data_IF_820608262721
#
_entry.id   IF_820608262721
#
_cell.length_a   1.000
_cell.length_b   1.000
_cell.length_c   1.000
_cell.angle_alpha   90.00
_cell.angle_beta   90.00
_cell.angle_gamma   90.00
#
_symmetry.space_group_name_H-M   'P 1'
#
loop_
_entity.id
_entity.type
_entity.pdbx_description
1 polymer ?
#
# COMPACT_ATOMS: atom_id res chain seq x y z
N UNK A 1 -2.81 -5.87 -25.63
CA UNK A 1 -1.43 -6.69 -25.17
C UNK A 1 -0.45 -6.09 -24.86
N UNK A 2 -0.20 -6.41 -23.50
CA UNK A 2 0.86 -5.48 -22.37
C UNK A 2 2.20 -6.10 -22.31
N UNK A 3 3.35 -5.62 -22.40
CA UNK A 3 4.35 -6.15 -21.93
C UNK A 3 5.18 -5.43 -20.42
N UNK A 4 6.31 -6.42 -20.07
CA UNK A 4 6.43 -6.13 -18.58
C UNK A 4 7.36 -4.91 -18.66
N UNK A 5 8.01 -4.15 -19.59
CA UNK A 5 9.07 -3.24 -19.71
C UNK A 5 8.22 -1.86 -20.21
N UNK A 6 6.28 -2.05 -20.92
CA UNK A 6 6.10 -0.65 -21.38
C UNK A 6 4.82 -0.76 -20.04
N UNK A 7 4.54 -1.53 -18.98
CA UNK A 7 4.16 -1.23 -17.58
C UNK A 7 4.70 -0.25 -16.81
N UNK A 8 6.08 -0.90 -16.94
CA UNK A 8 7.24 -0.34 -16.02
C UNK A 8 7.50 0.92 -16.44
N UNK A 9 7.53 1.57 -17.70
CA UNK A 9 8.04 2.75 -18.01
C UNK A 9 6.99 3.82 -18.11
N UNK A 10 5.80 3.27 -18.79
CA UNK A 10 4.70 4.01 -18.91
C UNK A 10 3.63 4.21 -18.15
N UNK A 11 3.15 5.22 -17.21
CA UNK A 11 2.10 5.57 -16.49
C UNK A 11 0.42 5.25 -17.30
N UNK A 12 0.70 5.35 -18.40
CA UNK A 12 -0.75 5.02 -19.20
C UNK A 12 -1.01 3.93 -19.50
N UNK A 13 0.05 2.95 -19.80
CA UNK A 13 0.23 1.53 -20.22
C UNK A 13 -0.08 0.50 -18.49
N UNK A 14 0.66 1.41 -17.82
CA UNK A 14 0.10 0.63 -16.34
C UNK A 14 -1.35 0.78 -15.73
N UNK A 15 -1.65 1.76 -15.87
CA UNK A 15 -2.95 2.20 -15.83
C UNK A 15 -3.94 1.61 -15.88
N UNK A 16 -3.71 1.61 -17.80
CA UNK A 16 -4.67 0.57 -18.69
C UNK A 16 -4.54 -1.13 -18.01
N UNK A 17 -3.07 -1.45 -17.99
CA UNK A 17 -2.99 -2.48 -17.32
C UNK A 17 -3.84 -3.12 -15.82
N UNK A 18 -3.46 -1.78 -14.84
CA UNK A 18 -4.43 -1.87 -13.89
C UNK A 18 -6.13 -2.40 -13.64
N UNK A 19 -6.62 -1.65 -14.85
CA UNK A 19 -8.16 -1.17 -15.36
C UNK A 19 -8.46 -2.65 -15.84
N UNK A 20 -7.62 -3.37 -16.72
CA UNK A 20 -7.95 -4.66 -16.92
C UNK A 20 -7.91 -5.38 -15.90
N UNK A 21 -7.17 -5.51 -15.19
CA UNK A 21 -6.53 -6.75 -14.05
C UNK A 21 -7.98 -6.68 -12.92
N UNK A 22 -8.32 -5.18 -12.65
CA UNK A 22 -9.81 -5.09 -12.06
C UNK A 22 -10.74 -5.64 -12.55
N UNK A 23 -10.65 -5.98 -13.98
CA UNK A 23 -12.54 -6.87 -14.22
C UNK A 23 -12.00 -8.10 -13.87
N UNK A 24 -11.44 -8.81 -12.96
CA UNK A 24 -11.39 -10.18 -12.42
C UNK A 24 -11.77 -9.71 -10.52
N UNK A 25 -11.92 -8.43 -10.16
CA UNK A 25 -13.04 -7.97 -8.62
C UNK A 25 -13.41 -9.51 -8.43
N UNK A 26 -12.94 -10.12 -7.22
CA UNK A 26 -13.80 -11.28 -6.21
C UNK A 26 -13.05 -12.73 -7.06
N UNK A 27 -12.09 -12.63 -7.65
CA UNK A 27 -11.41 -13.65 -7.93
C UNK A 27 -10.30 -14.17 -7.17
N UNK A 28 -9.53 -15.54 -7.15
CA UNK A 28 -8.45 -15.60 -6.21
C UNK A 28 -7.38 -14.81 -7.00
N UNK A 29 -6.69 -14.63 -5.77
CA UNK A 29 -4.60 -14.36 -6.34
C UNK A 29 -4.59 -14.93 -7.81
N UNK A 30 -4.18 -16.28 -7.47
CA UNK A 30 -3.96 -17.26 -8.91
C UNK A 30 -4.92 -17.10 -10.02
N UNK A 31 -5.89 -16.71 -10.17
CA UNK A 31 -6.53 -16.33 -11.00
C UNK A 31 -6.56 -14.92 -11.66
N UNK A 32 -6.10 -14.11 -10.78
CA UNK A 32 -5.67 -12.77 -11.05
C UNK A 32 -4.37 -12.92 -11.64
N UNK A 33 -3.25 -13.42 -11.28
CA UNK A 33 -2.01 -13.84 -11.43
C UNK A 33 -1.99 -14.43 -13.15
N UNK A 34 -2.69 -15.54 -13.08
CA UNK A 34 -2.65 -16.14 -14.27
C UNK A 34 -3.67 -15.03 -15.52
N UNK A 35 -4.45 -14.51 -15.32
CA UNK A 35 -4.96 -13.21 -16.06
C UNK A 35 -4.02 -12.59 -16.39
N UNK A 36 -3.27 -11.80 -15.39
CA UNK A 36 -2.18 -10.83 -15.44
C UNK A 36 -1.11 -11.34 -16.59
N UNK A 37 -0.60 -12.70 -16.93
CA UNK A 37 0.20 -13.17 -17.25
C UNK A 37 -0.26 -13.46 -18.78
N UNK A 38 -1.69 -13.66 -19.02
CA UNK A 38 -2.17 -14.12 -20.40
C UNK A 38 -2.30 -12.58 -21.25
N UNK A 39 -2.40 -11.33 -20.56
CA UNK A 39 -2.27 -9.82 -21.05
C UNK A 39 -0.91 -8.95 -21.00
N UNK A 40 -0.08 -9.91 -20.31
CA UNK A 40 0.97 -9.42 -20.07
C UNK A 40 2.60 -10.00 -20.10
N UNK A 41 3.33 -9.64 -21.34
CA UNK A 41 4.29 -10.54 -21.73
C UNK A 41 5.44 -10.21 -20.90
N UNK A 42 6.46 -11.32 -20.14
CA UNK A 42 7.67 -10.72 -19.80
C UNK A 42 7.11 -11.24 -17.95
N UNK A 43 6.05 -11.49 -17.67
CA UNK A 43 5.76 -11.51 -16.51
C UNK A 43 5.98 -13.24 -15.78
N UNK A 44 6.83 -13.55 -14.86
CA UNK A 44 7.34 -15.04 -14.41
C UNK A 44 6.17 -16.06 -14.05
N UNK A 45 6.27 -17.11 -14.76
CA UNK A 45 5.38 -18.19 -14.44
C UNK A 45 5.10 -18.50 -13.27
N UNK A 46 3.69 -19.08 -12.45
CA UNK A 46 3.75 -19.76 -11.42
C UNK A 46 4.79 -20.29 -10.56
N UNK A 47 5.68 -21.48 -11.37
CA UNK A 47 6.70 -22.19 -10.87
C UNK A 47 8.14 -21.68 -10.74
N UNK A 48 8.46 -20.19 -11.83
CA UNK A 48 9.55 -19.75 -11.40
C UNK A 48 9.32 -19.13 -10.30
N UNK A 49 8.10 -18.20 -10.22
CA UNK A 49 7.45 -17.36 -9.24
C UNK A 49 7.91 -17.80 -7.63
N UNK A 50 7.19 -18.92 -7.45
CA UNK A 50 7.25 -19.83 -6.05
C UNK A 50 8.72 -20.45 -6.34
N UNK A 51 9.36 -20.71 -7.07
CA UNK A 51 10.44 -20.96 -6.53
C UNK A 51 11.88 -19.95 -6.28
N UNK A 52 11.14 -19.09 -6.66
CA UNK A 52 12.11 -17.73 -6.06
C UNK A 52 11.80 -17.13 -4.40
N UNK A 53 10.62 -17.19 -4.35
CA UNK A 53 9.42 -16.75 -3.58
C UNK A 53 9.68 -17.82 -2.03
N UNK A 54 9.74 -19.10 -2.09
CA UNK A 54 9.60 -19.56 -1.33
C UNK A 54 10.33 -20.89 -1.04
N UNK A 55 11.04 -20.30 0.29
CA UNK A 55 11.40 -21.40 0.63
C UNK A 55 11.42 -22.07 1.50
N UNK A 56 11.97 -23.52 2.33
CA UNK A 56 11.57 -24.45 3.22
C UNK A 56 10.82 -23.96 4.31
N UNK A 57 11.57 -22.68 4.72
CA UNK A 57 11.35 -21.57 5.67
C UNK A 57 10.17 -20.69 5.28
N UNK A 58 10.02 -20.32 5.13
CA UNK A 58 8.74 -19.70 4.35
C UNK A 58 7.37 -19.45 4.52
N UNK A 59 6.62 -20.47 4.71
CA UNK A 59 5.47 -20.44 5.04
C UNK A 59 4.79 -19.42 6.25
N UNK A 60 6.24 -19.25 6.96
CA UNK A 60 4.94 -17.86 8.10
C UNK A 60 5.80 -16.67 7.67
N UNK A 61 6.35 -16.26 6.18
CA UNK A 61 6.86 -15.15 6.17
C UNK A 61 5.67 -14.20 5.95
N UNK A 62 5.50 -13.14 7.15
CA UNK A 62 5.02 -11.95 7.02
C UNK A 62 4.34 -11.01 5.52
N UNK A 63 5.89 -11.30 4.90
CA UNK A 63 5.57 -10.23 3.77
C UNK A 63 6.02 -10.94 2.27
N UNK A 64 5.68 -12.60 2.68
CA UNK A 64 5.11 -13.28 1.30
C UNK A 64 3.80 -12.62 0.06
N UNK A 65 2.93 -12.35 1.02
CA UNK A 65 1.36 -11.55 0.02
C UNK A 65 2.08 -10.52 -1.07
N UNK A 66 3.03 -9.28 -0.16
CA UNK A 66 3.56 -8.59 -0.61
C UNK A 66 4.86 -8.59 -1.66
N UNK A 67 5.71 -10.02 -1.72
CA UNK A 67 6.51 -10.45 -2.64
C UNK A 67 5.89 -11.16 -3.96
N UNK A 68 4.73 -12.09 -3.50
CA UNK A 68 4.17 -12.51 -4.60
C UNK A 68 3.39 -11.04 -5.70
N UNK A 69 2.71 -10.30 -4.72
CA UNK A 69 2.21 -9.25 -5.67
C UNK A 69 3.26 -8.68 -6.80
N UNK A 70 4.49 -7.72 -6.06
CA UNK A 70 5.49 -7.01 -6.83
C UNK A 70 6.02 -8.37 -7.83
N UNK A 71 6.42 -9.08 -7.78
CA UNK A 71 6.64 -9.94 -8.57
C UNK A 71 6.12 -10.65 -9.54
N UNK A 72 4.82 -11.36 -9.25
CA UNK A 72 4.11 -11.80 -10.00
C UNK A 72 2.92 -10.76 -10.86
N UNK A 73 3.02 -9.73 -10.54
CA UNK A 73 1.97 -8.53 -11.64
C UNK A 73 3.07 -7.55 -12.05
N UNK A 74 4.01 -7.52 -12.01
CA UNK A 74 4.98 -6.44 -11.96
C UNK A 74 5.83 -6.62 -12.42
N UNK A 75 6.83 -7.67 -12.36
CA UNK A 75 8.08 -8.83 -12.42
C UNK A 75 9.08 -7.85 -11.34
N UNK A 76 8.68 -7.05 -10.20
CA UNK A 76 9.61 -6.71 -9.29
C UNK A 76 10.31 -7.59 -8.47
N UNK A 77 11.26 -8.35 -8.06
CA UNK A 77 12.26 -8.93 -7.41
C UNK A 77 11.84 -8.63 -6.20
N UNK A 78 11.97 -9.06 -5.53
CA UNK A 78 12.13 -8.58 -3.80
C UNK A 78 13.68 -8.41 -3.90
N UNK A 79 14.14 -7.07 -3.48
CA UNK A 79 15.46 -6.37 -3.10
C UNK A 79 15.13 -5.72 -1.90
N UNK A 80 16.16 -5.23 -1.46
CA UNK A 80 16.61 -4.18 0.05
C UNK A 80 16.81 -3.11 -0.40
N UNK A 81 16.49 -2.54 -1.82
CA UNK A 81 16.56 -0.96 -2.50
C UNK A 81 15.60 -0.31 -1.64
N UNK A 82 16.05 1.20 -1.20
CA UNK A 82 15.20 1.97 -0.94
C UNK A 82 14.71 3.23 -1.60
N UNK A 83 14.97 2.52 -2.83
CA UNK A 83 14.12 2.83 -4.08
C UNK A 83 12.48 2.63 -4.38
N UNK A 84 11.58 3.60 -4.64
CA UNK A 84 10.70 2.99 -5.57
C UNK A 84 10.40 1.82 -6.08
N UNK A 85 9.54 0.80 -6.01
CA UNK A 85 9.77 -0.43 -6.51
C UNK A 85 10.04 -0.74 -8.23
N UNK A 86 8.77 0.63 -8.54
CA UNK A 86 8.70 0.95 -10.33
C UNK A 86 9.54 2.09 -10.20
N UNK A 87 10.96 1.98 -10.66
CA UNK A 87 11.89 2.98 -10.90
C UNK A 87 11.53 4.22 -11.35
N UNK A 88 11.18 3.78 -12.87
CA UNK A 88 10.86 4.84 -14.07
C UNK A 88 9.79 5.82 -13.27
N UNK A 89 8.87 5.67 -13.17
CA UNK A 89 7.70 5.59 -12.85
C UNK A 89 7.33 6.66 -11.11
N UNK A 90 8.32 5.98 -10.43
CA UNK A 90 8.48 6.52 -8.89
C UNK A 90 7.26 6.03 -7.90
N UNK A 91 7.37 4.91 -8.53
CA UNK A 91 5.82 4.36 -8.20
C UNK A 91 6.17 3.34 -6.82
N UNK A 92 5.78 2.88 -5.82
CA UNK A 92 5.75 1.58 -4.84
C UNK A 92 4.53 0.70 -5.23
N UNK A 93 4.57 -0.73 -4.75
CA UNK A 93 3.57 -1.18 -4.90
C UNK A 93 3.78 -1.86 -3.72
N UNK A 94 2.55 -1.43 -3.05
CA UNK A 94 2.19 -1.92 -1.44
C UNK A 94 0.80 -3.04 -1.55
N UNK A 95 0.71 -3.56 -0.78
CA UNK A 95 -0.74 -4.68 -0.59
C UNK A 95 -1.30 -4.85 0.52
N UNK A 96 -2.59 -4.61 0.68
CA UNK A 96 -3.45 -3.89 2.20
C UNK A 96 -4.84 -4.99 2.29
N UNK A 97 -4.69 -5.79 3.15
CA UNK A 97 -5.69 -6.72 3.52
C UNK A 97 -7.03 -5.60 4.06
N UNK A 98 -8.12 -5.80 3.60
CA UNK A 98 -9.45 -4.85 4.16
C UNK A 98 -10.22 -6.19 5.01
N UNK A 99 -10.69 -5.73 5.81
CA UNK A 99 -11.66 -6.87 6.56
C UNK A 99 -13.31 -6.06 6.97
N UNK A 100 -14.20 -7.16 7.13
CA UNK A 100 -15.46 -6.91 7.27
C UNK A 100 -15.62 -5.82 9.13
N UNK A 101 -16.25 -5.02 8.56
CA UNK A 101 -16.64 -3.82 9.54
C UNK A 101 -18.47 -4.16 9.85
N UNK A 102 -18.18 -4.46 10.84
CA UNK A 102 -20.16 -4.34 11.12
C UNK A 102 -20.82 -5.07 9.80
N UNK A 103 -20.90 -5.75 9.78
CA UNK A 103 -21.51 -6.91 8.19
C UNK A 103 -21.70 -6.02 7.10
N UNK A 104 -21.59 -4.24 6.83
CA UNK A 104 -22.31 -3.36 6.45
C UNK A 104 -21.27 -3.02 5.28
N UNK A 105 -19.41 -3.14 5.80
CA UNK A 105 -18.62 -2.41 4.41
C UNK A 105 -17.81 -3.13 5.22
N UNK A 106 -16.31 -2.78 4.16
CA UNK A 106 -14.79 -3.10 4.38
C UNK A 106 -13.95 -1.94 4.75
N UNK A 107 -13.30 -2.09 5.41
CA UNK A 107 -11.98 -1.45 5.87
C UNK A 107 -10.43 -1.57 5.60
N UNK A 108 -9.50 -1.07 5.81
CA UNK A 108 -8.06 -1.78 5.44
C UNK A 108 -8.00 -1.82 6.90
N UNK A 109 -7.38 -3.00 6.97
CA UNK A 109 -6.93 -3.75 8.66
C UNK A 109 -6.03 -3.50 9.15
N UNK A 110 -4.81 -2.84 8.66
CA UNK A 110 -4.04 -1.78 9.04
C UNK A 110 -3.37 -0.80 8.34
N UNK A 111 -2.68 -0.07 9.05
CA UNK A 111 -1.64 1.21 8.74
C UNK A 111 -0.80 0.53 7.59
N UNK A 112 -0.48 1.60 6.34
CA UNK A 112 0.47 1.08 5.62
C UNK A 112 2.15 2.02 5.59
N UNK A 113 2.93 0.95 5.83
CA UNK A 113 4.19 1.27 6.04
C UNK A 113 4.76 1.77 5.02
N UNK A 114 5.38 2.97 5.06
CA UNK A 114 5.94 3.44 3.59
C UNK A 114 7.17 3.19 3.88
N UNK A 115 8.42 3.72 4.72
CA UNK A 115 9.71 3.78 4.69
C UNK A 115 10.02 3.62 6.10
N UNK A 116 11.33 3.30 6.70
CA UNK A 116 11.81 3.76 8.14
C UNK A 116 12.67 5.18 8.24
N UNK A 117 12.69 5.62 8.90
CA UNK A 117 12.68 7.23 8.36
C UNK A 117 13.34 7.74 10.34
N UNK A 118 14.20 6.94 10.85
CA UNK A 118 15.27 7.03 12.22
C UNK A 118 14.87 6.38 13.29
N UNK A 119 15.78 7.01 14.43
CA UNK A 119 15.80 5.61 15.76
C UNK A 119 15.80 6.54 16.57
N UNK A 120 14.69 6.86 17.45
CA UNK A 120 14.82 7.06 18.94
C UNK A 120 16.01 7.38 20.09
N UNK A 121 16.75 6.33 19.55
CA UNK A 121 17.82 6.23 20.36
C UNK A 121 18.98 7.17 19.63
N UNK A 122 19.10 7.62 18.63
CA UNK A 122 19.87 8.00 17.89
C UNK A 122 19.18 9.32 16.80
N UNK A 123 18.85 10.62 17.44
CA UNK A 123 18.15 11.38 16.99
C UNK A 123 18.51 12.11 15.62
N UNK A 124 19.87 11.45 15.63
CA UNK A 124 20.56 12.69 14.38
C UNK A 124 20.43 12.02 12.99
N UNK A 125 19.53 10.69 13.12
CA UNK A 125 19.36 9.88 12.59
C UNK A 125 17.99 10.53 11.68
N UNK A 126 17.35 11.52 12.32
CA UNK A 126 16.19 12.10 12.00
C UNK A 126 16.71 13.38 10.91
N UNK A 127 17.37 13.73 10.71
CA UNK A 127 18.37 14.74 9.83
C UNK A 127 17.30 15.15 8.92
N UNK A 128 16.96 14.15 8.00
CA UNK A 128 16.31 14.29 6.70
C UNK A 128 14.95 14.78 6.93
N UNK A 129 14.31 14.62 7.99
CA UNK A 129 12.69 15.05 8.60
C UNK A 129 13.28 16.44 9.04
N UNK A 130 14.29 16.85 9.59
CA UNK A 130 14.45 18.33 10.33
C UNK A 130 15.03 19.02 9.13
N UNK A 131 15.83 18.96 8.53
CA UNK A 131 16.01 19.81 7.13
C UNK A 131 15.29 20.26 6.22
N UNK A 132 14.19 19.41 5.76
CA UNK A 132 13.14 19.44 5.18
C UNK A 132 11.42 19.96 5.69
N UNK A 133 11.34 21.21 5.66
CA UNK A 133 9.60 21.83 6.38
C UNK A 133 8.98 21.39 5.31
N UNK A 134 8.63 21.00 3.92
CA UNK A 134 7.98 20.40 3.65
C UNK A 134 8.36 18.81 2.94
N UNK A 135 6.54 18.27 3.22
CA UNK A 135 7.13 16.93 2.97
C UNK A 135 7.38 16.24 1.88
N UNK A 136 7.18 16.78 0.56
CA UNK A 136 7.56 17.05 -1.02
C UNK A 136 8.78 16.98 -0.90
N UNK A 137 9.35 18.24 -0.09
CA UNK A 137 10.83 18.48 0.05
C UNK A 137 11.27 17.42 0.56
N UNK A 138 11.14 16.35 1.44
CA UNK A 138 11.81 15.17 2.04
C UNK A 138 11.85 14.44 1.01
N UNK A 139 13.23 13.24 1.40
CA UNK A 139 13.86 12.51 0.54
C UNK A 139 13.00 11.33 0.47
N UNK A 140 12.23 10.99 1.48
CA UNK A 140 11.13 9.44 1.83
C UNK A 140 9.82 10.64 0.83
N UNK A 141 9.71 11.60 0.72
CA UNK A 141 9.09 11.54 -0.30
C UNK A 141 8.41 11.15 -1.65
N UNK A 142 9.66 10.38 -2.06
CA UNK A 142 9.37 9.44 -3.39
C UNK A 142 9.13 8.09 -3.32
N UNK A 143 9.11 7.89 -2.21
CA UNK A 143 8.43 6.44 -1.63
C UNK A 143 6.96 6.52 -1.65
N UNK A 144 6.66 7.68 -1.11
CA UNK A 144 5.25 8.09 -0.71
C UNK A 144 4.22 8.61 -1.56
N UNK A 145 5.30 9.25 -2.50
CA UNK A 145 4.05 10.23 -3.67
C UNK A 145 3.04 9.53 -4.85
N UNK A 146 3.35 8.11 -4.91
CA UNK A 146 2.91 7.35 -6.08
C UNK A 146 3.09 6.04 -5.39
N UNK A 147 1.80 5.20 -5.30
CA UNK A 147 1.79 3.83 -5.33
C UNK A 147 0.53 2.93 -5.64
N UNK A 148 0.58 1.82 -6.07
CA UNK A 148 -0.31 1.10 -5.94
C UNK A 148 -0.87 0.30 -5.01
N UNK A 149 -1.93 0.00 -5.12
CA UNK A 149 -2.06 -0.69 -3.59
C UNK A 149 -3.08 -1.76 -3.58
N UNK A 150 -2.89 -3.00 -4.14
CA UNK A 150 -3.66 -4.25 -4.09
C UNK A 150 -4.32 -4.59 -2.84
N UNK A 151 -5.96 -4.78 -3.49
CA UNK A 151 -6.27 -4.49 -1.92
C UNK A 151 -7.24 -6.51 -1.81
N UNK A 152 -6.34 -6.84 -0.96
CA UNK A 152 -7.21 -8.38 -0.61
C UNK A 152 -8.31 -8.26 0.56
N UNK A 153 -9.00 -9.38 0.29
CA UNK A 153 -10.15 -9.90 1.22
C UNK A 153 -9.48 -10.32 2.38
N UNK A 154 -9.67 -10.09 3.72
CA UNK A 154 -8.81 -10.60 4.71
C UNK A 154 -9.95 -10.31 5.90
N UNK A 155 -11.08 -11.54 5.64
CA UNK A 155 -11.91 -11.93 6.34
C UNK A 155 -11.98 -13.41 6.54
N UNK A 156 -10.56 -14.16 6.47
CA UNK A 156 -10.44 -15.67 6.96
C UNK A 156 -9.62 -15.45 8.21
N UNK A 157 -9.44 -16.21 8.76
CA UNK A 157 -8.33 -16.46 9.94
C UNK A 157 -6.83 -17.17 9.06
N UNK A 158 -5.94 -16.13 10.13
CA UNK A 158 -4.52 -16.20 9.34
C UNK A 158 -4.15 -17.16 8.29
N UNK A 159 -4.10 -16.55 7.04
CA UNK A 159 -3.25 -17.98 6.11
C UNK A 159 -2.31 -18.93 6.61
N UNK A 160 -2.35 -19.65 6.59
CA UNK A 160 -1.01 -20.51 6.84
C UNK A 160 0.11 -21.50 5.79
N UNK A 161 -0.43 -21.28 5.00
CA UNK A 161 0.01 -22.09 3.50
C UNK A 161 -0.10 -21.19 2.16
N UNK A 162 0.81 -21.41 1.40
CA UNK A 162 0.75 -20.91 0.39
C UNK A 162 -0.50 -21.01 -0.80
N UNK A 163 -1.02 -22.32 -0.64
CA UNK A 163 -1.95 -22.77 -1.69
C UNK A 163 -3.60 -21.56 -1.01
N UNK A 164 -3.52 -21.77 0.92
CA UNK A 164 -4.86 -20.68 0.94
C UNK A 164 -4.14 -18.91 0.59
N UNK A 165 -3.11 -19.00 0.19
CA UNK A 165 -2.87 -17.04 0.27
C UNK A 165 -2.94 -17.57 -1.05
N UNK A 166 -2.76 -18.44 -2.28
CA UNK A 166 -2.72 -17.87 -3.45
C UNK A 166 -4.70 -18.45 -3.74
N UNK A 167 -5.38 -18.83 -3.13
CA UNK A 167 -6.86 -18.72 -2.85
C UNK A 167 -7.44 -17.72 -2.52
N UNK A 168 -6.65 -16.44 -1.85
CA UNK A 168 -7.33 -15.60 -1.60
C UNK A 168 -8.08 -14.46 -2.40
N UNK A 169 -9.30 -14.11 -1.73
CA UNK A 169 -9.85 -13.09 -2.45
C UNK A 169 -8.98 -11.83 -2.52
N UNK A 170 -9.34 -11.25 -3.99
CA UNK A 170 -8.76 -10.01 -4.28
C UNK A 170 -9.87 -9.28 -4.95
N UNK A 171 -10.06 -7.69 -4.15
CA UNK A 171 -11.06 -6.96 -4.41
C UNK A 171 -10.67 -5.79 -5.63
N UNK A 172 -9.23 -5.62 -5.54
CA UNK A 172 -9.26 -4.10 -6.28
C UNK A 172 -7.63 -3.52 -6.39
N UNK A 173 -7.44 -3.30 -7.40
CA UNK A 173 -5.92 -2.65 -7.23
C UNK A 173 -6.38 -1.47 -8.08
N UNK A 174 -5.59 -0.15 -6.81
CA UNK A 174 -5.68 1.10 -6.84
C UNK A 174 -4.38 1.64 -7.29
N UNK A 175 -4.55 2.86 -7.90
CA UNK A 175 -2.64 3.82 -8.32
C UNK A 175 -3.58 4.91 -7.68
N UNK A 176 -2.64 5.40 -7.03
CA UNK A 176 -2.55 6.53 -5.68
C UNK A 176 -1.34 7.71 -6.49
N UNK A 177 -1.71 8.98 -6.59
CA UNK A 177 -0.71 9.87 -6.46
C UNK A 177 -1.10 11.14 -5.41
N UNK A 178 -0.35 11.40 -4.48
CA UNK A 178 -0.59 12.56 -3.90
C UNK A 178 -0.96 13.50 -4.34
N UNK A 179 -0.42 14.03 -4.88
CA UNK A 179 -1.15 15.19 -5.68
C UNK A 179 -2.06 15.70 -6.27
N UNK A 180 -2.47 14.10 -6.74
CA UNK A 180 -4.15 14.44 -6.92
C UNK A 180 -4.95 14.23 -6.04
N UNK A 181 -4.74 14.02 -4.90
CA UNK A 181 -5.88 14.18 -3.68
C UNK A 181 -5.99 15.66 -3.43
N UNK A 182 -7.85 15.21 -3.63
CA UNK A 182 -8.33 16.61 -3.04
C UNK A 182 -7.53 17.41 -1.94
N UNK A 183 -8.04 18.75 -1.90
CA UNK A 183 -6.91 19.80 -1.18
C UNK A 183 -6.95 19.37 0.28
N UNK A 184 -8.22 19.25 0.68
CA UNK A 184 -8.52 18.73 2.41
C UNK A 184 -7.63 17.49 2.67
N UNK A 185 -7.25 16.31 2.15
CA UNK A 185 -6.41 15.26 2.50
C UNK A 185 -4.93 16.20 2.12
N UNK A 186 -4.88 16.46 1.35
CA UNK A 186 -3.05 16.81 1.24
C UNK A 186 -2.79 17.84 2.33
N UNK A 187 -3.96 18.96 2.55
CA UNK A 187 -3.50 19.69 3.94
C UNK A 187 -3.49 18.91 4.81
N UNK A 188 -4.09 17.60 5.22
CA UNK A 188 -4.21 16.99 6.65
C UNK A 188 -2.75 16.09 6.39
N UNK A 189 -1.94 15.77 5.00
CA UNK A 189 -1.11 15.20 5.41
C UNK A 189 0.23 16.33 5.45
N UNK A 190 0.38 17.02 5.16
CA UNK A 190 1.11 18.07 5.40
C UNK A 190 0.90 18.48 6.65
N UNK A 191 0.20 18.88 7.44
CA UNK A 191 -0.05 18.98 8.33
C UNK A 191 0.09 17.97 9.70
N UNK A 192 0.24 16.88 9.23
CA UNK A 192 0.56 15.73 10.12
C UNK A 192 2.14 15.74 9.89
N UNK A 193 2.78 15.91 8.87
CA UNK A 193 4.33 16.19 8.46
C UNK A 193 5.24 17.00 9.75
N UNK A 194 3.94 18.01 9.58
CA UNK A 194 4.80 19.83 10.70
C UNK A 194 4.71 18.50 11.91
N UNK A 195 3.82 18.40 12.27
CA UNK A 195 3.23 17.48 13.62
C UNK A 195 3.97 16.50 13.84
N UNK A 196 4.96 15.55 12.86
CA UNK A 196 5.71 14.72 12.86
C UNK A 196 7.40 15.36 13.15
N UNK A 197 7.25 16.67 12.46
CA UNK A 197 8.49 16.82 12.38
C UNK A 197 9.03 18.09 13.37
N UNK A 198 8.05 18.53 14.43
CA UNK A 198 7.96 18.80 16.10
C UNK A 198 7.94 18.06 16.92
N UNK A 199 6.98 16.56 16.46
CA UNK A 199 7.59 15.63 17.44
C UNK A 199 9.22 15.28 17.72
N UNK A 200 9.65 15.57 16.65
CA UNK A 200 11.50 15.37 16.54
C UNK A 200 11.66 16.13 17.16
N UNK A 201 11.82 17.02 16.81
CA UNK A 201 12.25 19.01 17.28
C UNK A 201 12.60 18.34 18.95
N UNK A 202 10.99 18.03 19.27
CA UNK A 202 11.48 17.84 20.75
C UNK A 202 11.62 16.92 21.79
N UNK A 203 12.24 15.99 20.79
CA UNK A 203 12.57 14.56 21.12
C UNK A 203 11.36 13.72 21.92
N UNK A 204 10.30 13.84 21.17
CA UNK A 204 9.06 13.45 21.57
C UNK A 204 8.32 12.38 20.87
N UNK A 205 8.82 11.91 19.58
CA UNK A 205 8.35 11.02 18.79
C UNK A 205 7.05 10.22 18.93
N UNK A 206 5.86 10.43 18.59
CA UNK A 206 4.82 9.93 18.91
C UNK A 206 4.00 10.15 17.79
N UNK A 207 2.37 9.21 17.71
CA UNK A 207 1.81 9.36 16.53
C UNK A 207 0.47 9.57 17.24
N UNK A 208 0.17 10.71 18.30
CA UNK A 208 -1.07 11.17 18.93
C UNK A 208 -1.35 12.83 17.74
N UNK A 209 -2.54 12.76 17.33
CA UNK A 209 -2.90 14.16 16.84
C UNK A 209 -2.35 13.82 15.13
N UNK A 210 -2.02 12.85 14.71
CA UNK A 210 -1.64 12.28 13.32
C UNK A 210 -2.80 11.79 12.70
N UNK A 211 -3.81 12.21 11.69
CA UNK A 211 -4.67 11.89 11.01
C UNK A 211 -4.45 10.50 9.36
N UNK A 212 -3.78 10.94 8.77
CA UNK A 212 -2.88 10.30 7.55
C UNK A 212 -1.63 9.85 7.45
N UNK A 213 -0.77 10.77 7.59
CA UNK A 213 0.68 10.28 7.79
C UNK A 213 0.98 10.23 9.43
N UNK A 214 1.58 9.21 9.61
CA UNK A 214 2.31 8.66 11.10
C UNK A 214 3.40 8.59 10.87
N UNK A 215 3.94 8.54 12.38
CA UNK A 215 5.76 8.19 12.50
C UNK A 215 5.33 6.96 13.38
N UNK A 216 5.49 5.92 13.30
CA UNK A 216 5.09 4.59 14.43
C UNK A 216 6.09 4.12 14.33
N UNK A 217 6.48 3.24 15.52
CA UNK A 217 7.53 2.08 15.82
C UNK A 217 7.56 1.07 15.11
N UNK A 218 8.92 0.48 14.07
CA UNK A 218 8.74 -0.28 13.49
C UNK A 218 10.02 -1.65 13.93
N UNK A 219 10.17 -2.72 13.76
CA UNK A 219 11.19 -3.62 13.63
C UNK A 219 10.99 -4.38 14.65
N UNK A 220 11.32 -5.76 15.19
CA UNK A 220 11.11 -6.56 16.20
C UNK A 220 11.59 -5.75 17.54
N UNK A 221 10.77 -6.28 18.94
CA UNK A 221 10.59 -6.20 20.24
C UNK A 221 10.69 -4.85 20.76
N UNK A 222 10.37 -5.13 22.10
CA UNK A 222 9.55 -3.37 22.62
C UNK A 222 11.03 -2.93 22.87
N UNK A 223 11.63 -1.41 22.27
CA UNK A 223 12.08 -0.30 22.27
C UNK A 223 13.18 -0.69 21.35
N UNK A 224 12.65 -1.68 20.32
CA UNK A 224 13.93 -1.06 19.15
C UNK A 224 14.31 0.41 18.57
N UNK A 225 13.45 1.45 19.21
CA UNK A 225 13.90 2.74 18.77
C UNK A 225 13.65 2.85 17.43
N UNK A 226 13.23 2.17 16.69
CA UNK A 226 13.45 2.39 14.83
C UNK A 226 11.91 2.90 14.52
N UNK A 227 11.61 3.55 13.47
CA UNK A 227 10.84 4.41 13.36
C UNK A 227 10.50 4.59 11.74
N UNK A 228 9.55 5.10 11.53
CA UNK A 228 8.69 4.71 9.95
C UNK A 228 8.13 5.42 9.73
N UNK A 229 7.55 6.29 8.28
CA UNK A 229 6.39 6.34 7.53
C UNK A 229 5.71 5.67 7.78
N UNK A 230 4.02 6.03 7.59
CA UNK A 230 2.99 4.87 7.64
C UNK A 230 1.69 5.65 6.83
N UNK A 231 1.35 5.02 6.26
CA UNK A 231 -0.36 5.85 5.66
C UNK A 231 -1.10 5.15 6.73
N UNK A 232 -2.12 5.91 7.58
CA UNK A 232 -3.48 5.33 8.60
C UNK A 232 -4.23 4.31 7.89
N UNK A 233 -4.72 3.22 8.27
CA UNK A 233 -6.01 2.86 7.76
C UNK A 233 -7.16 3.25 7.25
N UNK A 234 -7.20 4.61 7.79
CA UNK A 234 -8.06 5.60 7.92
C UNK A 234 -8.17 6.18 6.18
N UNK A 235 -7.07 6.38 6.45
CA UNK A 235 -5.89 7.02 4.55
C UNK A 235 -6.04 5.74 3.43
N UNK A 236 -5.97 5.05 3.74
CA UNK A 236 -6.14 3.80 3.11
C UNK A 236 -7.51 3.43 2.45
N UNK A 237 -8.06 4.03 3.24
CA UNK A 237 -9.80 3.19 2.88
C UNK A 237 -10.22 4.54 2.35
N UNK A 238 -9.82 5.55 2.78
CA UNK A 238 -10.32 6.87 1.94
C UNK A 238 -9.46 7.31 0.65
N UNK A 239 -8.61 6.87 0.22
CA UNK A 239 -7.79 6.96 -0.88
C UNK A 239 -9.10 6.24 -1.80
N UNK A 240 -8.97 4.37 -1.48
CA UNK A 240 -9.83 3.43 -2.14
C UNK A 240 -11.12 3.76 -2.60
N UNK A 241 -11.77 4.18 -1.50
CA UNK A 241 -12.90 5.22 -1.51
C UNK A 241 -13.29 6.24 -2.61
N UNK A 242 -12.09 7.35 -2.75
CA UNK A 242 -12.12 7.65 -3.57
C UNK A 242 -12.32 7.18 -5.33
N UNK A 243 -11.43 6.18 -5.56
CA UNK A 243 -11.02 5.84 -6.61
C UNK A 243 -12.07 4.69 -7.54
N UNK A 244 -13.14 4.22 -6.26
CA UNK A 244 -14.36 3.44 -6.10
C UNK A 244 -15.54 4.39 -6.70
N UNK A 245 -15.65 6.23 -5.83
CA UNK A 245 -16.65 6.62 -6.32
C UNK A 245 -16.36 7.12 -7.89
N UNK A 246 -14.93 7.00 -8.92
CA UNK A 246 -14.99 7.74 -10.04
C UNK A 246 -15.03 6.53 -10.47
N UNK A 247 -14.89 5.38 -10.70
CA UNK A 247 -15.22 4.24 -11.31
C UNK A 247 -16.56 3.77 -11.69
N UNK A 248 -17.74 4.24 -10.40
CA UNK A 248 -18.97 3.73 -10.70
C UNK A 248 -19.38 5.22 -10.76
N UNK A 249 -19.22 6.39 -10.60
CA UNK A 249 -19.90 7.62 -10.97
C UNK A 249 -20.35 8.26 -9.95
N UNK A 250 -19.72 7.69 -8.75
CA UNK A 250 -20.92 8.28 -7.16
C UNK A 250 -19.88 9.46 -6.50
N UNK A 251 -20.69 9.75 -5.61
CA UNK A 251 -20.18 10.86 -4.92
C UNK A 251 -19.47 9.69 -3.46
N UNK A 252 -18.38 10.30 -3.33
CA UNK A 252 -17.59 9.61 -1.88
C UNK A 252 -18.57 9.49 -0.84
N UNK A 253 -19.90 10.04 -0.18
CA UNK A 253 -20.47 10.04 0.82
C UNK A 253 -21.56 8.77 0.32
N UNK A 254 -21.83 8.08 -1.01
CA UNK A 254 -22.41 7.01 -1.49
C UNK A 254 -21.57 6.12 -1.49
N UNK A 255 -20.33 5.63 -1.12
CA UNK A 255 -19.27 4.67 -1.17
C UNK A 255 -19.00 4.78 0.72
N UNK A 256 -18.86 5.83 0.68
CA UNK A 256 -18.01 5.40 2.71
C UNK A 256 -19.56 5.23 3.15
N UNK A 257 -19.11 4.33 4.40
CA UNK A 257 -20.03 4.00 5.52
C UNK A 257 -19.27 5.04 7.10
N UNK A 258 -19.55 6.20 7.56
CA UNK A 258 -18.46 6.87 8.47
C UNK A 258 -20.03 6.16 10.18
N UNK A 259 -18.87 6.02 11.21
CA UNK A 259 -19.15 5.37 12.26
C UNK A 259 -18.44 5.93 13.47
N UNK A 260 -18.67 7.03 13.77
CA UNK A 260 -18.05 7.79 15.04
C UNK A 260 -16.39 7.69 14.13
N UNK A 261 -15.68 7.62 14.36
CA UNK A 261 -14.07 7.82 14.14
C UNK A 261 -13.83 6.44 13.02
N UNK A 262 -14.31 5.65 12.90
CA UNK A 262 -14.67 3.89 11.88
C UNK A 262 -14.99 4.80 10.61
N UNK A 263 -14.08 4.31 9.21
CA UNK A 263 -14.47 4.55 8.12
C UNK A 263 -14.74 2.81 7.45
N UNK A 264 -15.72 3.25 6.56
CA UNK A 264 -15.14 1.73 5.74
C UNK A 264 -16.28 1.68 4.38
N UNK A 265 -15.98 1.12 2.81
CA UNK A 265 -16.74 1.08 2.01
C UNK A 265 -17.53 -0.13 1.97
N UNK A 266 -19.02 0.50 1.28
CA UNK A 266 -20.15 -0.43 1.23
C UNK A 266 -19.35 -1.74 0.53
N UNK A 267 -20.14 -2.88 0.85
CA UNK A 267 -19.70 -4.32 0.06
C UNK A 267 -20.01 -3.85 -1.42
N UNK A 268 -20.95 -3.53 -1.98
CA UNK A 268 -21.51 -3.76 -3.11
C UNK A 268 -20.81 -2.95 -4.31
N UNK A 269 -19.84 -1.87 -3.20
CA UNK A 269 -18.55 -1.40 -4.82
C UNK A 269 -17.19 -2.31 -4.62
N UNK A 270 -17.00 -3.23 -3.59
CA UNK A 270 -15.63 -4.21 -3.61
C UNK A 270 -16.06 -4.86 -4.65
#
# INVERSE_FOLDING_TARGET
MFTLLTILKNKNSLCDYIKALNANKGKSLREWLNYARSICDGLPSEENMLAQLVSEKSAKDKGLVGKIIEYGFFGQKPNSDSSPDIIALKCDIKSCAFKLFKKIGKNAKERQTLTNVGNTKNYDSFQNILDHEHFETCSYYAKSSQFLICIRDDDKKKMKTVEELMNQPMLLIVFVELETLPLEMRTIINSDYENIRQCVLEKRVSQKGQKYLHIHTHGAGHGSGNRAFGFTSSFITRVVALQLAELHQKKLEDILIESGKSISIKHEYL
#
